data_IF_495976379371
#
_entry.id   IF_495976379371
#
_cell.length_a   1.000
_cell.length_b   1.000
_cell.length_c   1.000
_cell.angle_alpha   90.00
_cell.angle_beta   90.00
_cell.angle_gamma   90.00
#
_symmetry.space_group_name_H-M   'P 1'
#
loop_
_entity.id
_entity.type
_entity.pdbx_description
1 polymer ?
#
# COMPACT_ATOMS: atom_id res chain seq x y z
N UNK A 1 -0.03 24.36 -38.55
CA UNK A 1 1.23 24.25 -37.84
C UNK A 1 1.02 24.18 -36.45
N UNK A 2 1.44 23.11 -35.45
CA UNK A 2 1.59 23.78 -34.02
C UNK A 2 2.77 24.18 -33.96
N UNK A 3 2.81 25.33 -33.27
CA UNK A 3 4.05 25.79 -33.01
C UNK A 3 5.23 25.06 -32.05
N UNK A 4 6.46 25.26 -32.52
CA UNK A 4 7.44 24.18 -31.59
C UNK A 4 7.34 24.61 -30.03
N UNK A 5 6.69 25.61 -30.04
CA UNK A 5 7.18 26.37 -28.29
C UNK A 5 6.01 25.68 -27.63
N UNK A 6 4.57 25.04 -28.48
CA UNK A 6 3.43 24.76 -27.59
C UNK A 6 3.67 23.30 -27.42
N UNK A 7 4.17 22.40 -28.36
CA UNK A 7 4.88 21.35 -28.39
C UNK A 7 5.61 21.03 -27.10
N UNK A 8 6.71 21.74 -26.51
CA UNK A 8 8.01 21.49 -25.51
C UNK A 8 7.27 21.77 -23.95
N UNK A 9 6.10 23.08 -24.10
CA UNK A 9 5.46 23.27 -23.17
C UNK A 9 4.64 21.96 -22.43
N UNK A 10 3.82 21.58 -23.46
CA UNK A 10 3.18 20.06 -23.07
C UNK A 10 3.76 18.87 -22.74
N UNK A 11 5.13 18.71 -23.15
CA UNK A 11 6.14 17.92 -22.67
C UNK A 11 6.43 18.18 -21.86
N UNK A 12 6.87 19.22 -20.92
CA UNK A 12 7.26 19.45 -19.59
C UNK A 12 6.51 19.09 -19.01
N UNK A 13 4.70 19.53 -19.02
CA UNK A 13 3.65 19.30 -18.69
C UNK A 13 3.34 18.23 -18.07
N UNK A 14 3.51 17.27 -19.35
CA UNK A 14 3.37 15.77 -19.26
C UNK A 14 4.22 15.05 -18.23
N UNK A 15 5.79 15.40 -18.38
CA UNK A 15 6.86 15.14 -17.51
C UNK A 15 6.40 15.44 -16.04
N UNK A 16 6.06 16.54 -15.79
CA UNK A 16 5.82 17.13 -14.25
C UNK A 16 5.01 16.24 -13.84
N UNK A 17 3.71 15.66 -14.21
CA UNK A 17 2.50 14.88 -14.10
C UNK A 17 3.39 13.74 -13.57
N UNK A 18 3.77 13.02 -14.46
CA UNK A 18 4.59 11.35 -14.74
C UNK A 18 4.91 11.35 -13.33
N UNK A 19 6.37 12.75 -12.86
CA UNK A 19 7.10 12.23 -11.52
C UNK A 19 5.54 12.82 -10.27
N UNK A 20 4.48 13.26 -10.40
CA UNK A 20 3.50 13.30 -9.66
C UNK A 20 3.14 11.70 -9.52
N UNK A 21 2.99 11.55 -10.32
CA UNK A 21 2.25 10.04 -10.25
C UNK A 21 2.97 9.09 -9.43
N UNK A 22 4.25 9.13 -10.30
CA UNK A 22 5.64 8.29 -9.44
C UNK A 22 5.25 8.56 -8.31
N UNK A 23 5.66 9.41 -7.80
CA UNK A 23 5.55 9.80 -5.90
C UNK A 23 4.94 9.45 -5.74
N UNK A 24 3.45 9.46 -5.89
CA UNK A 24 2.00 9.13 -5.33
C UNK A 24 2.24 7.69 -5.26
N UNK A 25 2.63 7.17 -6.28
CA UNK A 25 2.37 5.76 -6.23
C UNK A 25 3.84 4.97 -6.05
N UNK A 26 4.85 5.60 -5.46
CA UNK A 26 6.17 5.07 -4.54
C UNK A 26 5.66 5.26 -3.09
N UNK A 27 5.06 6.61 -2.73
CA UNK A 27 4.35 6.61 -1.20
C UNK A 27 3.19 6.00 -0.89
N UNK A 28 2.58 5.25 -2.00
CA UNK A 28 1.21 4.38 -1.57
C UNK A 28 1.73 2.84 -1.44
N UNK A 29 2.92 2.44 -2.19
CA UNK A 29 3.31 1.30 -2.37
C UNK A 29 4.45 1.27 -1.22
N UNK A 30 5.02 2.04 -0.71
CA UNK A 30 5.85 2.07 0.45
C UNK A 30 5.11 1.72 1.78
N UNK A 31 3.95 2.51 1.82
CA UNK A 31 3.39 2.32 3.01
C UNK A 31 2.30 0.92 2.85
N UNK A 32 1.19 0.55 1.69
CA UNK A 32 1.87 -1.26 1.71
C UNK A 32 2.43 -1.84 1.99
N UNK A 33 3.65 -1.92 1.07
CA UNK A 33 4.86 -2.65 1.63
C UNK A 33 4.85 -3.28 3.27
N UNK A 34 4.79 -2.37 3.91
CA UNK A 34 4.70 -1.83 5.58
C UNK A 34 3.42 -2.18 6.35
N UNK A 35 2.10 -1.69 5.98
CA UNK A 35 0.90 -1.70 6.39
C UNK A 35 0.41 -3.38 6.23
N UNK A 36 0.83 -3.76 5.09
CA UNK A 36 0.25 -5.12 4.61
C UNK A 36 0.65 -6.54 5.61
N UNK A 37 1.80 -6.35 6.09
CA UNK A 37 2.26 -7.07 6.60
C UNK A 37 1.88 -7.29 7.79
N UNK A 38 2.30 -5.86 8.50
CA UNK A 38 2.01 -5.49 10.22
C UNK A 38 0.46 -5.06 10.62
N UNK A 39 -0.10 -4.90 9.62
CA UNK A 39 -1.55 -4.87 10.41
C UNK A 39 -2.32 -5.60 9.41
N UNK A 40 -2.68 -5.66 8.26
CA UNK A 40 -3.31 -6.81 7.52
C UNK A 40 -3.47 -8.37 7.74
N UNK A 41 -1.91 -8.54 7.88
CA UNK A 41 -1.55 -9.99 8.35
C UNK A 41 -1.63 -10.56 9.88
N UNK A 42 -2.15 -9.35 10.82
CA UNK A 42 -2.26 -9.67 12.00
C UNK A 42 -4.02 -10.29 12.04
N UNK A 43 -4.82 -10.49 10.99
CA UNK A 43 -5.83 -10.75 10.75
C UNK A 43 -5.59 -12.27 10.39
N UNK A 44 -4.94 -12.90 9.49
CA UNK A 44 -4.81 -14.15 8.84
C UNK A 44 -3.47 -14.52 9.53
N UNK A 45 -2.34 -14.10 10.60
CA UNK A 45 -1.48 -14.93 11.22
C UNK A 45 -1.91 -14.69 12.42
N UNK A 46 -0.96 -15.63 13.18
CA UNK A 46 -1.03 -15.69 14.43
C UNK A 46 -0.52 -14.52 15.29
N UNK A 47 -1.39 -13.92 16.27
CA UNK A 47 -0.56 -12.56 16.60
C UNK A 47 0.38 -12.33 17.19
N UNK A 48 1.05 -13.58 17.97
CA UNK A 48 2.33 -14.20 18.46
C UNK A 48 3.19 -14.06 18.12
N UNK A 49 3.72 -14.10 16.56
CA UNK A 49 4.55 -13.56 15.52
C UNK A 49 4.63 -11.97 15.61
N UNK A 50 3.50 -11.07 15.99
CA UNK A 50 3.74 -9.56 15.66
C UNK A 50 4.29 -9.22 17.39
N UNK A 51 5.03 -7.79 17.37
CA UNK A 51 5.59 -6.74 18.53
C UNK A 51 3.87 -6.62 18.96
N UNK A 52 3.84 -6.62 20.69
CA UNK A 52 3.34 -6.51 21.28
C UNK A 52 2.08 -5.30 21.21
N UNK A 53 3.02 -4.30 20.63
CA UNK A 53 2.76 -3.17 20.80
C UNK A 53 1.42 -2.58 19.57
N UNK A 54 1.52 -3.32 18.26
CA UNK A 54 0.84 -3.54 17.22
C UNK A 54 -0.25 -4.33 17.31
N UNK A 55 -0.93 -5.37 17.97
CA UNK A 55 -1.29 -6.56 18.59
C UNK A 55 -2.60 -5.32 19.52
N UNK A 56 -1.92 -4.66 20.73
CA UNK A 56 -2.44 -4.05 21.48
C UNK A 56 -3.10 -3.06 20.77
N UNK A 57 -2.65 -1.99 19.65
CA UNK A 57 -3.10 -1.10 18.93
C UNK A 57 -4.72 -2.04 18.42
N UNK A 58 -3.97 -2.96 17.13
CA UNK A 58 -5.20 -3.34 16.46
C UNK A 58 -6.30 -3.68 17.92
N UNK A 59 -6.27 -4.40 18.80
CA UNK A 59 -7.09 -4.54 20.05
C UNK A 59 -7.80 -3.43 20.52
N UNK A 60 -7.48 -2.33 20.30
CA UNK A 60 -7.73 -1.31 20.93
C UNK A 60 -8.40 -0.51 20.06
N UNK A 61 -7.93 -0.68 18.75
CA UNK A 61 -8.95 0.14 17.34
C UNK A 61 -10.29 -0.89 17.34
N UNK A 62 -10.21 -1.96 17.63
CA UNK A 62 -11.47 -2.73 17.25
C UNK A 62 -12.28 -2.18 18.58
N UNK A 63 -12.08 -2.49 19.78
CA UNK A 63 -12.90 -2.09 20.76
C UNK A 63 -13.20 -0.67 20.45
N UNK A 64 -12.52 0.14 20.44
CA UNK A 64 -13.46 1.31 19.89
C UNK A 64 -14.30 1.49 18.92
N UNK A 65 -13.69 1.24 18.18
CA UNK A 65 -14.66 1.71 16.75
C UNK A 65 -15.60 0.46 16.28
N UNK A 66 -15.87 -0.68 16.98
CA UNK A 66 -16.58 -1.81 17.24
C UNK A 66 -16.20 -2.23 15.52
N UNK A 67 -15.03 -2.53 14.83
CA UNK A 67 -15.11 -2.75 13.72
C UNK A 67 -14.99 -4.44 13.64
N UNK A 68 -16.11 -5.20 13.25
CA UNK A 68 -16.50 -6.11 12.92
C UNK A 68 -15.76 -7.33 12.25
N UNK A 69 -15.07 -6.87 11.36
CA UNK A 69 -13.72 -7.16 10.29
C UNK A 69 -12.97 -7.65 11.20
N UNK A 70 -12.71 -6.88 11.78
CA UNK A 70 -11.02 -7.28 12.71
C UNK A 70 -11.72 -8.36 14.07
N UNK A 71 -13.06 -7.73 14.82
CA UNK A 71 -13.15 -8.39 15.67
C UNK A 71 -13.82 -9.94 15.35
N UNK A 72 -14.54 -10.15 14.67
CA UNK A 72 -15.15 -11.09 14.15
C UNK A 72 -14.22 -12.26 13.17
N UNK A 73 -13.47 -11.41 12.13
CA UNK A 73 -12.63 -12.18 11.57
C UNK A 73 -13.24 -12.86 10.24
N UNK A 74 -14.78 -12.58 9.56
CA UNK A 74 -15.10 -13.55 8.84
C UNK A 74 -14.19 -14.10 7.84
N UNK A 75 -14.55 -14.88 7.23
CA UNK A 75 -14.02 -16.29 6.49
C UNK A 75 -13.78 -15.52 4.98
N UNK A 76 -14.46 -14.66 4.68
CA UNK A 76 -14.36 -13.67 3.44
C UNK A 76 -13.42 -12.92 3.70
N UNK A 77 -13.44 -11.78 4.83
CA UNK A 77 -12.54 -10.82 5.18
C UNK A 77 -10.92 -11.35 5.17
N UNK A 78 -10.75 -12.18 5.96
CA UNK A 78 -9.60 -13.49 6.08
C UNK A 78 -9.02 -13.64 4.39
N UNK A 79 -9.60 -13.87 3.89
CA UNK A 79 -9.62 -14.12 1.98
C UNK A 79 -9.32 -13.43 1.69
N UNK A 80 -9.68 -12.49 1.33
CA UNK A 80 -9.20 -10.59 1.16
C UNK A 80 -7.89 -10.50 1.81
N UNK A 81 -7.61 -10.42 3.00
CA UNK A 81 -6.48 -10.18 3.18
C UNK A 81 -5.04 -11.35 3.22
N UNK A 82 -5.36 -12.19 3.05
CA UNK A 82 -4.70 -13.47 1.99
C UNK A 82 -4.32 -12.70 0.25
N UNK A 83 -4.86 -12.29 -0.09
CA UNK A 83 -4.93 -11.79 -1.70
C UNK A 83 -4.35 -10.45 -1.74
N UNK A 84 -4.40 -10.14 -0.84
CA UNK A 84 -3.57 -8.41 -0.07
C UNK A 84 -2.01 -8.72 0.62
N UNK A 85 -1.92 -10.00 1.41
CA UNK A 85 -0.54 -10.56 1.70
C UNK A 85 0.31 -11.03 0.57
N UNK A 86 -0.57 -12.31 -0.44
CA UNK A 86 0.20 -12.64 -1.27
C UNK A 86 0.62 -11.97 -3.03
N UNK A 87 -0.23 -11.23 -3.40
CA UNK A 87 -0.02 -10.25 -4.51
C UNK A 87 0.08 -8.74 -4.31
N UNK A 88 -0.34 -8.04 -3.69
CA UNK A 88 -0.62 -6.67 -3.36
C UNK A 88 1.02 -6.44 -2.39
N UNK A 89 1.31 -7.29 -1.65
CA UNK A 89 2.52 -7.19 -0.70
C UNK A 89 3.49 -7.30 -1.72
N UNK A 90 4.24 -8.31 -2.38
CA UNK A 90 4.93 -8.42 -2.95
C UNK A 90 4.76 -7.65 -3.92
N UNK A 91 3.73 -7.02 -4.97
CA UNK A 91 3.91 -6.06 -5.38
C UNK A 91 4.37 -5.33 -5.36
N UNK A 92 3.90 -4.54 -4.20
CA UNK A 92 4.38 -2.90 -3.83
C UNK A 92 5.52 -3.28 -3.41
N UNK A 93 6.60 -4.22 -3.01
CA UNK A 93 7.78 -4.04 -2.24
C UNK A 93 8.36 -4.37 -4.20
N UNK A 94 7.96 -4.66 -5.11
CA UNK A 94 8.92 -5.19 -6.00
C UNK A 94 8.58 -3.78 -7.08
N UNK A 95 7.43 -2.81 -7.01
CA UNK A 95 7.55 -1.24 -7.15
C UNK A 95 7.97 -0.28 -6.25
N UNK A 96 8.37 -0.32 -5.02
CA UNK A 96 9.06 0.35 -4.35
C UNK A 96 10.51 0.35 -4.57
N UNK A 97 11.07 -0.87 -4.86
CA UNK A 97 12.51 -1.35 -5.51
C UNK A 97 12.48 -0.44 -7.09
N UNK A 98 11.18 -1.14 -7.98
CA UNK A 98 11.59 -0.21 -9.58
C UNK A 98 11.79 0.83 -9.41
N UNK A 99 11.17 1.82 -8.50
CA UNK A 99 11.13 3.22 -8.51
C UNK A 99 12.72 3.87 -7.95
N UNK A 100 12.64 3.23 -6.60
CA UNK A 100 14.11 3.67 -6.48
C UNK A 100 15.31 3.02 -7.09
N UNK A 101 15.40 2.11 -8.34
CA UNK A 101 16.23 1.73 -9.15
C UNK A 101 16.34 2.81 -10.04
N UNK A 102 15.82 3.26 -10.24
CA UNK A 102 15.46 4.49 -11.62
C UNK A 102 15.07 3.30 -12.65
N UNK A 103 14.00 2.44 -12.76
CA UNK A 103 13.62 1.44 -13.31
C UNK A 103 12.17 1.97 -13.78
N UNK A 104 11.49 3.21 -13.47
CA UNK A 104 10.78 3.74 -13.75
C UNK A 104 10.16 4.93 -15.05
#
# INVERSE_FOLDING_TARGET
SRSPTDSNQTEQKMGAICKVIDAVLFLYFAIMAVVSPLIDGQTSLPGAIFPAFLVDLNRWYSAEFGDYLHTDKPNFFVGIVWHELLFLWPLSVANVYAILAGKS
#
